data_IF_839996357170
#
_entry.id   IF_839996357170
#
_cell.length_a   1.000
_cell.length_b   1.000
_cell.length_c   1.000
_cell.angle_alpha   90.00
_cell.angle_beta   90.00
_cell.angle_gamma   90.00
#
_symmetry.space_group_name_H-M   'P 1'
#
loop_
_entity.id
_entity.type
_entity.pdbx_description
1 polymer ?
#
# COMPACT_ATOMS: atom_id res chain seq x y z
N UNK A 1 6.92 -2.52 33.74
CA UNK A 1 5.51 -3.11 33.54
C UNK A 1 5.77 -2.76 32.16
N UNK A 2 5.09 -4.11 31.40
CA UNK A 2 4.93 -4.08 29.86
C UNK A 2 3.70 -3.30 29.85
N UNK A 3 3.88 -2.08 28.73
CA UNK A 3 3.26 -1.33 28.36
C UNK A 3 2.42 -1.95 26.89
N UNK A 4 1.30 -2.21 27.46
CA UNK A 4 -0.07 -2.86 27.00
C UNK A 4 -0.17 -1.93 25.89
N UNK A 5 -0.98 -2.68 24.64
CA UNK A 5 -1.59 -2.09 23.41
C UNK A 5 -2.87 -1.95 23.90
N UNK A 6 -3.29 -0.35 23.62
CA UNK A 6 -4.56 0.50 24.08
C UNK A 6 -5.78 0.49 22.81
N UNK A 7 -6.68 -0.35 22.54
CA UNK A 7 -8.07 -0.16 21.77
C UNK A 7 -8.99 0.79 22.47
N UNK A 8 -9.31 1.82 22.00
CA UNK A 8 -10.42 2.57 22.19
C UNK A 8 -11.76 3.08 21.33
N UNK A 9 -12.86 3.32 21.46
CA UNK A 9 -13.62 3.97 21.35
C UNK A 9 -13.55 5.30 21.56
N UNK A 10 -13.59 6.33 20.46
CA UNK A 10 -13.16 7.67 20.87
C UNK A 10 -14.74 8.76 19.73
N UNK A 11 -15.02 9.70 20.59
CA UNK A 11 -16.16 10.98 19.53
C UNK A 11 -15.31 11.63 18.03
N UNK A 12 -13.94 11.20 17.84
CA UNK A 12 -12.96 12.02 17.23
C UNK A 12 -12.35 11.39 16.35
N UNK A 13 -12.53 11.03 15.03
CA UNK A 13 -11.52 10.70 14.05
C UNK A 13 -9.85 11.15 14.13
N UNK A 14 -9.23 10.21 14.72
CA UNK A 14 -7.37 10.68 15.00
C UNK A 14 -6.93 9.95 13.88
N UNK A 15 -7.24 8.88 13.34
CA UNK A 15 -6.84 8.68 11.59
C UNK A 15 -7.53 9.18 10.51
N UNK A 16 -7.97 10.60 10.37
CA UNK A 16 -8.38 11.27 9.76
C UNK A 16 -7.92 11.45 7.82
N UNK A 17 -6.38 11.97 8.47
CA UNK A 17 -5.22 11.80 7.60
C UNK A 17 -4.81 10.21 6.69
N UNK A 18 -5.04 9.55 7.57
CA UNK A 18 -4.88 7.82 6.90
C UNK A 18 -6.39 7.70 6.03
N UNK A 19 -7.34 8.06 6.51
CA UNK A 19 -8.48 7.79 5.96
C UNK A 19 -8.26 8.56 5.02
N UNK A 20 -8.75 10.15 4.65
CA UNK A 20 -8.82 10.31 3.21
C UNK A 20 -6.97 9.45 2.51
N UNK A 21 -6.52 9.28 2.75
CA UNK A 21 -4.76 8.63 1.93
C UNK A 21 -5.96 7.26 1.51
N UNK A 22 -6.31 6.55 2.28
CA UNK A 22 -7.24 5.54 2.21
C UNK A 22 -8.10 5.38 0.84
N UNK A 23 -9.09 6.47 0.58
CA UNK A 23 -10.30 7.28 -0.05
C UNK A 23 -9.07 7.21 -0.99
N UNK A 24 -8.12 8.09 -1.28
CA UNK A 24 -7.38 8.90 -2.62
C UNK A 24 -6.73 7.77 -3.40
N UNK A 25 -6.40 6.67 -2.17
CA UNK A 25 -5.83 5.57 -3.17
C UNK A 25 -6.74 4.28 -3.40
N UNK A 26 -7.76 4.30 -3.07
CA UNK A 26 -9.20 3.41 -3.66
C UNK A 26 -9.89 4.03 -4.63
N UNK A 27 -10.09 5.50 -4.36
CA UNK A 27 -10.41 6.22 -5.94
C UNK A 27 -9.31 6.35 -7.23
N UNK A 28 -8.05 6.49 -7.08
CA UNK A 28 -6.90 5.92 -8.07
C UNK A 28 -7.26 4.81 -8.27
N UNK A 29 -6.92 3.68 -7.47
CA UNK A 29 -7.00 2.39 -8.47
C UNK A 29 -8.24 1.98 -8.82
N UNK A 30 -9.66 2.94 -8.69
CA UNK A 30 -10.79 2.08 -9.49
C UNK A 30 -10.28 3.04 -10.22
N UNK A 31 -10.10 4.02 -10.41
CA UNK A 31 -10.15 5.13 -11.86
C UNK A 31 -9.10 4.18 -12.62
N UNK A 32 -7.81 3.88 -12.58
CA UNK A 32 -6.89 2.84 -12.97
C UNK A 32 -6.93 1.70 -13.71
N UNK A 33 -8.09 0.75 -12.78
CA UNK A 33 -8.93 -0.05 -13.32
C UNK A 33 -9.73 -0.31 -14.49
N UNK A 34 -10.31 1.20 -14.52
CA UNK A 34 -11.34 1.43 -15.61
C UNK A 34 -10.96 2.36 -16.54
N UNK A 35 -9.72 3.27 -16.77
CA UNK A 35 -8.98 4.06 -17.86
C UNK A 35 -8.14 2.80 -18.36
N UNK A 36 -7.65 1.87 -17.34
CA UNK A 36 -6.55 1.55 -17.76
C UNK A 36 -5.08 2.34 -17.49
N UNK A 37 -3.71 1.80 -17.95
CA UNK A 37 -2.99 2.04 -17.02
C UNK A 37 -2.18 3.33 -18.18
N UNK A 38 -1.80 4.80 -17.71
CA UNK A 38 -1.42 5.87 -18.45
C UNK A 38 -0.08 5.31 -19.07
N UNK A 39 -0.37 5.57 -20.44
CA UNK A 39 0.84 5.25 -21.04
C UNK A 39 2.61 5.97 -21.19
N UNK A 40 2.01 7.17 -20.08
CA UNK A 40 3.04 7.94 -19.70
C UNK A 40 4.26 7.33 -18.82
N UNK A 41 5.05 7.48 -19.32
CA UNK A 41 6.71 6.88 -18.33
C UNK A 41 6.63 8.66 -17.60
N UNK A 42 6.50 7.97 -15.90
CA UNK A 42 7.19 9.01 -15.25
C UNK A 42 7.95 8.57 -14.13
N UNK A 43 8.75 7.94 -14.59
CA UNK A 43 9.82 7.25 -13.43
C UNK A 43 11.16 8.59 -13.98
N UNK A 44 11.57 8.23 -12.78
CA UNK A 44 12.80 9.28 -12.18
C UNK A 44 14.12 8.40 -13.46
N UNK A 45 14.84 8.89 -13.77
CA UNK A 45 16.08 8.77 -14.69
C UNK A 45 17.08 7.74 -14.18
N UNK A 46 17.05 7.55 -12.51
CA UNK A 46 17.44 5.71 -12.24
C UNK A 46 16.92 4.72 -12.84
N UNK A 47 15.46 5.01 -13.19
CA UNK A 47 14.89 3.69 -13.35
C UNK A 47 15.20 3.16 -14.52
N UNK A 48 15.75 4.27 -15.45
CA UNK A 48 16.11 3.86 -17.59
C UNK A 48 17.68 3.31 -17.42
N UNK A 49 18.46 3.08 -15.81
CA UNK A 49 19.80 2.95 -15.69
C UNK A 49 19.35 1.81 -15.24
N UNK A 50 18.24 0.98 -14.63
CA UNK A 50 17.93 0.03 -14.08
C UNK A 50 18.06 -0.15 -12.47
N UNK A 51 18.02 0.93 -11.88
CA UNK A 51 17.67 1.09 -10.53
C UNK A 51 16.37 1.07 -9.91
N UNK A 52 15.83 0.09 -9.74
CA UNK A 52 14.41 0.31 -9.12
C UNK A 52 14.47 0.72 -7.92
N UNK A 53 13.22 1.23 -7.64
CA UNK A 53 12.33 1.64 -6.07
C UNK A 53 11.43 0.61 -5.44
N UNK A 54 12.10 0.43 -3.90
CA UNK A 54 10.50 -0.54 -4.07
C UNK A 54 9.30 -0.52 -4.54
N UNK A 55 8.21 0.27 -5.02
CA UNK A 55 7.36 0.65 -5.59
C UNK A 55 7.49 0.66 -7.02
N UNK A 56 8.23 0.08 -8.09
CA UNK A 56 8.13 -0.08 -8.86
C UNK A 56 7.25 -1.25 -8.95
N UNK A 57 6.43 -0.93 -10.47
CA UNK A 57 5.13 -2.28 -10.41
C UNK A 57 4.07 -1.76 -9.73
N UNK A 58 4.12 -0.81 -8.73
CA UNK A 58 3.28 -0.63 -8.17
C UNK A 58 1.84 -0.57 -8.85
N UNK A 59 1.80 0.68 -9.71
CA UNK A 59 0.34 0.35 -10.55
C UNK A 59 0.23 -0.76 -11.32
N UNK A 60 1.05 -1.62 -11.68
CA UNK A 60 0.62 -2.71 -12.86
C UNK A 60 0.22 -3.70 -11.78
N UNK A 61 0.58 -3.62 -10.28
CA UNK A 61 0.26 -4.67 -9.33
C UNK A 61 -1.21 -4.15 -9.03
N UNK A 62 -1.44 -3.11 -8.19
CA UNK A 62 -2.84 -2.89 -8.48
C UNK A 62 -3.67 -3.14 -9.29
N UNK A 63 -3.78 -2.63 -10.60
CA UNK A 63 -4.37 -2.91 -11.97
C UNK A 63 -4.89 -4.27 -12.03
N UNK A 64 -3.90 -5.38 -11.77
CA UNK A 64 -4.04 -6.67 -11.99
C UNK A 64 -4.48 -7.24 -11.07
N UNK A 65 -4.07 -6.79 -9.68
CA UNK A 65 -5.10 -7.10 -8.66
C UNK A 65 -6.70 -6.75 -8.59
N UNK A 66 -7.12 -5.54 -9.21
CA UNK A 66 -8.52 -5.33 -9.85
C UNK A 66 -8.64 -5.83 -10.74
N UNK A 67 -8.10 -6.72 -11.59
CA UNK A 67 -8.39 -7.67 -12.73
C UNK A 67 -8.49 -8.85 -12.01
N UNK A 68 -8.22 -9.15 -11.01
CA UNK A 68 -8.49 -10.44 -10.74
C UNK A 68 -7.47 -11.49 -11.19
N UNK A 69 -6.18 -11.04 -11.26
CA UNK A 69 -4.78 -11.51 -11.31
C UNK A 69 -4.21 -11.55 -10.28
N UNK A 70 -4.12 -12.01 -8.87
CA UNK A 70 -3.52 -12.05 -8.48
C UNK A 70 -1.72 -12.47 -8.52
N UNK A 71 -1.59 -13.82 -8.63
CA UNK A 71 -0.70 -14.34 -9.30
C UNK A 71 0.55 -12.92 -9.94
N UNK A 72 -0.44 -12.88 -10.73
CA UNK A 72 0.40 -11.45 -11.90
C UNK A 72 0.90 -10.22 -11.11
N UNK A 73 -0.30 -9.97 -10.38
CA UNK A 73 -0.06 -8.83 -9.60
C UNK A 73 1.52 -9.02 -8.57
N UNK A 74 1.04 -10.19 -7.68
CA UNK A 74 2.59 -10.14 -6.86
C UNK A 74 3.74 -10.21 -7.69
N UNK A 75 3.41 -10.80 -8.81
CA UNK A 75 4.83 -11.15 -9.50
C UNK A 75 5.66 -9.18 -9.96
N UNK A 76 4.74 -8.43 -10.39
CA UNK A 76 4.85 -7.11 -9.96
C UNK A 76 5.45 -6.55 -8.67
N UNK A 77 4.70 -6.60 -8.17
CA UNK A 77 4.88 -5.94 -7.08
C UNK A 77 3.89 -6.68 -5.65
N UNK A 78 4.31 -7.33 -4.54
CA UNK A 78 3.80 -7.89 -3.44
C UNK A 78 3.63 -7.11 -2.52
N UNK A 79 3.79 -5.80 -2.37
CA UNK A 79 4.05 -4.63 -1.84
C UNK A 79 1.89 -4.55 -1.87
N UNK A 80 1.46 -5.00 -2.77
CA UNK A 80 0.25 -4.07 -3.02
C UNK A 80 -0.80 -4.93 -2.34
N UNK A 81 -1.06 -6.05 -2.00
CA UNK A 81 -1.65 -7.35 -0.89
C UNK A 81 -1.69 -6.41 0.48
N UNK A 82 -0.65 -6.18 1.28
CA UNK A 82 -0.45 -5.46 2.79
C UNK A 82 -1.09 -3.96 2.32
N UNK A 83 -0.72 -3.22 1.49
CA UNK A 83 -1.39 -2.40 0.93
C UNK A 83 -2.47 -1.91 0.66
N UNK A 84 -3.12 -2.81 -0.22
CA UNK A 84 -4.66 -2.71 -0.14
C UNK A 84 -5.17 -3.31 0.94
N UNK A 85 -5.01 -4.72 1.66
CA UNK A 85 -5.35 -4.66 3.32
C UNK A 85 -5.17 -3.77 3.86
N UNK A 86 -4.81 -2.94 4.43
CA UNK A 86 -4.54 -1.67 5.49
C UNK A 86 -5.25 -0.38 4.52
N UNK A 87 -5.62 -0.29 3.33
CA UNK A 87 -6.32 0.67 3.16
C UNK A 87 -8.01 0.21 3.16
N UNK A 88 -8.50 -1.06 2.74
CA UNK A 88 -9.94 -1.93 3.21
C UNK A 88 -9.72 -1.61 4.99
N UNK A 89 -9.03 -1.45 5.72
CA UNK A 89 -8.97 -1.69 6.94
C UNK A 89 -9.41 -0.42 7.07
N UNK A 90 -9.08 0.35 6.67
CA UNK A 90 -8.91 2.13 6.89
C UNK A 90 -10.63 2.40 6.66
N UNK A 91 -10.92 2.44 5.64
CA UNK A 91 -12.41 2.58 4.99
C UNK A 91 -13.13 1.67 5.55
N UNK A 92 -13.44 0.17 5.68
CA UNK A 92 -13.74 -0.53 6.87
C UNK A 92 -13.95 0.65 8.04
N UNK A 93 -12.88 0.90 9.18
CA UNK A 93 -12.74 1.54 9.95
C UNK A 93 -13.84 3.13 10.03
N UNK A 94 -13.47 3.38 8.80
CA UNK A 94 -13.88 4.77 8.19
C UNK A 94 -15.89 4.28 8.36
N UNK A 95 -16.26 3.40 7.63
CA UNK A 95 -17.42 3.31 7.30
C UNK A 95 -18.38 3.17 9.32
N UNK A 96 -17.33 1.94 9.89
CA UNK A 96 -18.13 1.90 10.89
C UNK A 96 -18.08 2.86 11.89
N UNK A 97 -17.34 4.18 11.84
CA UNK A 97 -17.19 5.26 12.40
C UNK A 97 -18.16 6.21 11.65
N UNK A 98 -18.24 6.33 10.58
CA UNK A 98 -19.54 7.17 10.39
C UNK A 98 -20.57 6.63 10.86
N UNK A 99 -20.98 5.35 10.64
CA UNK A 99 -22.29 4.77 10.94
C UNK A 99 -22.65 4.81 12.94
N UNK A 100 -21.52 4.53 13.22
CA UNK A 100 -22.19 4.67 14.84
C UNK A 100 -21.18 6.01 15.67
N UNK A 101 -20.99 6.61 14.51
CA UNK A 101 -20.22 8.18 15.49
C UNK A 101 -19.56 7.89 16.14
N UNK A 102 -18.50 6.60 16.49
CA UNK A 102 -17.50 6.22 17.33
C UNK A 102 -16.48 5.74 16.56
N UNK A 103 -15.02 6.41 16.91
CA UNK A 103 -13.76 5.90 15.99
C UNK A 103 -12.66 5.08 16.85
N UNK A 104 -12.55 3.77 16.04
CA UNK A 104 -11.43 3.16 16.68
C UNK A 104 -10.71 3.45 16.53
N UNK A 105 -9.65 3.89 18.06
CA UNK A 105 -8.08 4.21 18.09
C UNK A 105 -7.54 3.21 18.81
N UNK A 106 -6.51 3.12 17.66
CA UNK A 106 -4.95 1.98 18.31
C UNK A 106 -3.85 2.68 18.77
N UNK A 107 -3.94 2.17 20.03
CA UNK A 107 -2.61 2.86 20.43
C UNK A 107 -1.14 1.98 21.02
N UNK A 108 -0.37 1.59 20.13
CA UNK A 108 0.75 1.13 19.85
C UNK A 108 1.49 1.43 21.09
N UNK A 109 2.30 0.53 21.82
CA UNK A 109 3.40 1.17 23.01
C UNK A 109 4.77 1.37 22.49
N UNK A 110 5.78 2.46 22.77
CA UNK A 110 6.61 2.98 22.26
C UNK A 110 7.79 1.64 21.85
N UNK A 111 7.53 0.03 22.17
CA UNK A 111 8.26 -0.71 21.96
C UNK A 111 7.94 -1.65 20.56
N UNK A 112 6.34 -1.45 21.15
CA UNK A 112 5.66 -2.29 19.28
C UNK A 112 5.81 -1.17 18.19
N UNK A 113 6.07 0.39 18.48
CA UNK A 113 6.03 1.09 17.98
C UNK A 113 7.34 0.79 16.50
N UNK A 114 8.87 -0.05 17.41
CA UNK A 114 9.90 0.31 16.89
C UNK A 114 10.11 -1.18 16.53
N UNK A 115 9.12 -2.48 16.90
CA UNK A 115 8.79 -3.12 16.16
C UNK A 115 8.84 -3.50 14.88
N UNK A 116 7.56 -2.97 14.66
CA UNK A 116 6.69 -2.65 13.73
C UNK A 116 7.43 -1.98 12.54
N UNK A 117 8.05 -0.53 12.68
CA UNK A 117 8.93 0.19 12.22
C UNK A 117 10.25 -0.65 11.48
N UNK A 118 10.89 -1.37 12.47
CA UNK A 118 12.03 -2.18 11.89
C UNK A 118 11.43 -3.17 11.17
N UNK A 119 10.06 -4.04 10.87
CA UNK A 119 9.90 -4.93 9.84
C UNK A 119 9.55 -4.12 9.11
N UNK A 120 8.53 -3.05 8.86
CA UNK A 120 8.53 -2.43 7.35
C UNK A 120 10.03 -1.57 7.37
N UNK A 121 11.10 -1.35 7.77
CA UNK A 121 12.03 -1.32 7.68
C UNK A 121 12.94 -2.29 6.59
N UNK A 122 12.81 -3.50 7.45
CA UNK A 122 13.17 -4.80 6.83
C UNK A 122 12.25 -5.39 5.47
N UNK A 123 11.24 -5.08 5.66
CA UNK A 123 10.34 -5.42 4.47
C UNK A 123 10.47 -4.34 2.69
N UNK A 124 10.76 -3.44 3.38
CA UNK A 124 11.22 -2.18 2.32
C UNK A 124 12.48 -2.96 1.40
N UNK A 125 13.27 -3.17 2.39
CA UNK A 125 15.10 -3.81 2.22
C UNK A 125 14.57 -5.15 0.98
N UNK A 126 13.63 -6.09 1.47
CA UNK A 126 13.92 -7.03 1.16
C UNK A 126 12.96 -6.77 -0.17
N UNK A 127 11.69 -5.70 -0.57
CA UNK A 127 11.22 -5.09 -1.25
C UNK A 127 12.34 -5.05 -2.72
N UNK A 128 13.17 -4.03 -2.07
CA UNK A 128 14.25 -3.31 -3.32
C UNK A 128 14.55 -4.51 -3.33
N UNK A 129 16.06 -5.40 -2.70
CA UNK A 129 16.12 -6.27 -3.35
C UNK A 129 15.60 -6.98 -4.38
N UNK A 130 14.57 -7.22 -4.17
CA UNK A 130 13.37 -7.97 -4.91
C UNK A 130 13.38 -7.45 -6.44
N UNK A 131 13.06 -6.05 -6.11
CA UNK A 131 12.87 -4.98 -7.38
C UNK A 131 14.15 -5.27 -8.16
N UNK A 132 15.51 -5.35 -7.74
CA UNK A 132 16.46 -5.08 -8.04
C UNK A 132 16.75 -6.31 -9.06
N UNK A 133 16.27 -7.52 -8.59
CA UNK A 133 16.65 -8.99 -9.22
C UNK A 133 15.64 -8.87 -10.06
N UNK A 134 14.87 -8.28 -10.60
CA UNK A 134 13.69 -8.22 -11.31
C UNK A 134 13.56 -6.84 -12.59
N UNK A 135 14.26 -6.53 -11.90
CA UNK A 135 14.49 -4.91 -13.38
C UNK A 135 14.34 -5.22 -14.32
N UNK A 136 14.57 -6.68 -15.27
CA UNK A 136 14.27 -7.02 -16.51
C UNK A 136 12.52 -7.24 -16.57
N UNK A 137 11.81 -7.32 -15.88
CA UNK A 137 10.55 -7.30 -15.81
C UNK A 137 9.44 -6.08 -15.37
N UNK A 138 10.66 -5.35 -14.71
CA UNK A 138 9.94 -4.26 -14.56
C UNK A 138 9.96 -3.12 -15.36
N UNK A 139 11.06 -3.25 -16.38
CA UNK A 139 11.37 -2.41 -17.68
C UNK A 139 10.35 -2.72 -18.53
N UNK A 140 10.17 -4.43 -18.34
CA UNK A 140 9.13 -4.64 -19.73
C UNK A 140 7.94 -3.88 -20.26
N UNK A 141 7.11 -3.37 -21.26
CA UNK A 141 6.04 -3.08 -21.80
C UNK A 141 5.16 -3.38 -21.37
N UNK A 142 4.23 -3.21 -21.10
CA UNK A 142 2.98 -3.74 -21.02
C UNK A 142 2.75 -5.04 -22.15
N UNK A 143 2.33 -6.13 -21.31
CA UNK A 143 1.88 -6.84 -22.92
C UNK A 143 0.40 -5.95 -23.41
N UNK A 144 0.48 -6.19 -24.67
CA UNK A 144 -0.98 -6.01 -25.07
C UNK A 144 -2.31 -6.94 -24.92
#
# INVERSE_FOLDING_TARGET
MAASTVVTWSGRDRARGWTTAAVVFAVGAVVLRIVGVPPVDVHGVLHYVGVMDPLCGGTRATYLLLAGRPGAAAAYNPAVFPLAAAALALLTRAAVGLVTGRWLDVRWPRPWRRVLLGAVVLAVVALTVRQQLHAELLLSGWPA
#
